data_IF_532054425479
#
_entry.id   IF_532054425479
#
_cell.length_a   1.000
_cell.length_b   1.000
_cell.length_c   1.000
_cell.angle_alpha   90.00
_cell.angle_beta   90.00
_cell.angle_gamma   90.00
#
_symmetry.space_group_name_H-M   'P 1'
#
loop_
_entity.id
_entity.type
_entity.pdbx_description
1 polymer ?
#
# COMPACT_ATOMS: atom_id res chain seq x y z
N UNK A 1 -50.58 1.32 -31.93
CA UNK A 1 -49.99 1.81 -30.56
C UNK A 1 -48.47 0.34 -30.47
N UNK A 2 -47.96 0.43 -31.43
CA UNK A 2 -46.31 -0.08 -30.25
C UNK A 2 -45.08 -0.07 -31.46
N UNK A 3 -44.24 1.14 -30.88
CA UNK A 3 -43.20 1.42 -31.76
C UNK A 3 -41.77 -0.01 -30.62
N UNK A 4 -41.30 -0.71 -31.64
CA UNK A 4 -40.54 -1.61 -30.73
C UNK A 4 -39.34 -0.69 -31.06
N UNK A 5 -38.79 0.11 -29.96
CA UNK A 5 -37.49 0.83 -30.54
C UNK A 5 -36.54 -0.54 -30.31
N UNK A 6 -35.49 -0.65 -31.21
CA UNK A 6 -34.73 -1.17 -31.83
C UNK A 6 -33.05 -0.82 -31.10
N UNK A 7 -32.84 -1.23 -30.02
CA UNK A 7 -31.47 -0.68 -29.38
C UNK A 7 -30.38 -1.39 -29.90
N UNK A 8 -29.65 -0.41 -30.79
CA UNK A 8 -28.19 -0.55 -31.52
C UNK A 8 -26.80 -0.61 -30.47
N UNK A 9 -26.39 -1.13 -29.55
CA UNK A 9 -25.64 -1.32 -28.78
C UNK A 9 -24.59 -1.32 -29.76
N UNK A 10 -23.84 -0.50 -29.85
CA UNK A 10 -22.83 0.34 -30.38
C UNK A 10 -21.56 0.12 -29.35
N UNK A 11 -21.02 -0.90 -29.41
CA UNK A 11 -19.68 -1.35 -29.02
C UNK A 11 -18.61 -0.46 -29.42
N UNK A 12 -18.19 0.35 -28.55
CA UNK A 12 -16.90 1.11 -28.30
C UNK A 12 -15.45 0.44 -28.56
N UNK A 13 -15.17 -0.55 -29.15
CA UNK A 13 -13.85 -1.32 -29.47
C UNK A 13 -12.83 -0.58 -29.91
N UNK A 14 -12.03 0.01 -28.81
CA UNK A 14 -10.82 1.08 -28.32
C UNK A 14 -9.74 1.11 -30.01
N UNK A 15 -9.38 1.84 -30.54
CA UNK A 15 -8.60 1.72 -31.50
C UNK A 15 -7.30 1.26 -31.75
N UNK A 16 -6.89 1.25 -30.51
CA UNK A 16 -5.56 1.01 -29.80
C UNK A 16 -4.93 -0.67 -31.24
N UNK A 17 -5.73 -1.17 -30.42
CA UNK A 17 -5.52 -2.89 -31.11
C UNK A 17 -4.96 -2.88 -32.34
N UNK A 18 -5.02 -2.11 -33.29
CA UNK A 18 -5.11 -2.12 -35.04
C UNK A 18 -4.03 -1.75 -35.61
N UNK A 19 -3.07 -0.47 -34.40
CA UNK A 19 -2.00 0.26 -34.99
C UNK A 19 -1.18 -0.79 -34.21
N UNK A 20 -0.98 -1.32 -33.05
CA UNK A 20 -0.26 -2.11 -32.91
C UNK A 20 0.40 -3.50 -34.04
N UNK A 21 -0.61 -3.71 -34.27
CA UNK A 21 -0.62 -5.13 -35.29
C UNK A 21 0.18 -5.00 -36.85
N UNK A 22 0.16 -3.35 -36.94
CA UNK A 22 0.61 -2.82 -38.29
C UNK A 22 1.71 -2.60 -37.89
N UNK A 23 2.36 -2.48 -36.71
CA UNK A 23 3.85 -1.93 -36.13
C UNK A 23 4.86 -3.33 -35.84
N UNK A 24 3.63 -4.47 -35.86
CA UNK A 24 4.97 -5.45 -35.36
C UNK A 24 4.84 -6.45 -36.60
N UNK A 25 3.80 -6.60 -37.58
CA UNK A 25 3.65 -6.83 -39.10
C UNK A 25 4.75 -5.95 -40.10
N UNK A 26 5.21 -4.85 -40.00
CA UNK A 26 5.78 -3.97 -40.55
C UNK A 26 7.53 -4.67 -40.20
N UNK A 27 7.61 -4.31 -38.71
CA UNK A 27 8.79 -4.90 -38.04
C UNK A 27 9.41 -6.49 -38.88
N UNK A 28 8.47 -7.57 -38.75
CA UNK A 28 8.40 -8.62 -39.24
C UNK A 28 9.45 -8.54 -40.37
N UNK A 29 8.62 -7.69 -41.68
CA UNK A 29 8.90 -7.48 -42.84
C UNK A 29 10.42 -6.99 -42.93
N UNK A 30 10.59 -5.80 -41.61
CA UNK A 30 12.12 -5.41 -42.28
C UNK A 30 12.88 -6.53 -41.47
N UNK A 31 12.93 -7.32 -40.51
CA UNK A 31 13.73 -8.44 -39.99
C UNK A 31 13.91 -9.31 -41.37
N UNK A 32 12.82 -9.99 -41.78
CA UNK A 32 12.91 -10.87 -43.14
C UNK A 32 13.62 -10.08 -44.05
N UNK A 33 13.54 -8.81 -44.38
CA UNK A 33 14.36 -8.12 -45.37
C UNK A 33 16.16 -7.96 -45.30
N UNK A 34 16.57 -7.91 -43.50
CA UNK A 34 17.61 -8.02 -43.51
C UNK A 34 18.51 -9.20 -43.08
N UNK A 35 17.30 -10.66 -42.95
CA UNK A 35 17.65 -11.80 -42.80
C UNK A 35 17.89 -12.36 -44.59
N UNK A 36 17.56 -11.94 -45.55
CA UNK A 36 17.69 -11.97 -47.13
C UNK A 36 18.83 -10.72 -47.35
N UNK A 37 19.53 -10.56 -46.38
CA UNK A 37 20.63 -9.56 -46.98
C UNK A 37 20.57 -8.54 -47.61
N UNK A 38 18.89 -7.84 -47.85
CA UNK A 38 18.61 -6.82 -48.48
C UNK A 38 18.85 -5.90 -47.93
N UNK A 39 19.82 -4.66 -47.34
CA UNK A 39 19.85 -4.48 -45.99
C UNK A 39 19.51 -3.13 -46.13
N UNK A 40 19.73 -2.58 -47.55
CA UNK A 40 18.60 -1.23 -48.19
C UNK A 40 17.33 -1.51 -48.19
N UNK A 41 16.70 -2.22 -48.38
CA UNK A 41 15.18 -2.39 -47.97
C UNK A 41 14.96 -2.73 -46.58
N UNK A 42 15.74 -3.32 -45.95
CA UNK A 42 15.64 -3.83 -44.89
C UNK A 42 16.01 -1.70 -44.06
N UNK A 43 16.87 -1.31 -44.55
CA UNK A 43 16.91 0.23 -43.67
C UNK A 43 15.55 1.05 -44.19
N UNK A 44 15.24 0.75 -45.13
CA UNK A 44 13.81 1.56 -45.60
C UNK A 44 12.45 1.33 -44.88
N UNK A 45 12.70 -0.38 -44.30
CA UNK A 45 11.23 -0.79 -44.10
C UNK A 45 11.63 -0.30 -42.08
N UNK A 46 12.93 -0.21 -41.69
CA UNK A 46 13.13 -0.35 -39.79
C UNK A 46 13.15 1.37 -39.89
N UNK A 47 13.21 2.22 -41.34
CA UNK A 47 12.73 3.63 -40.67
C UNK A 47 11.14 3.47 -40.88
N UNK A 48 10.66 3.18 -41.55
CA UNK A 48 9.23 3.26 -41.89
C UNK A 48 8.13 3.17 -39.90
N UNK A 49 8.80 1.78 -39.85
CA UNK A 49 8.89 1.64 -38.23
C UNK A 49 8.74 2.62 -37.29
N UNK A 50 9.94 3.48 -37.24
CA UNK A 50 10.58 4.31 -37.09
C UNK A 50 9.33 5.42 -36.98
N UNK A 51 8.88 5.74 -38.07
CA UNK A 51 7.81 6.60 -38.54
C UNK A 51 6.69 6.91 -38.53
N UNK A 52 6.04 5.22 -37.80
CA UNK A 52 4.75 4.93 -37.63
C UNK A 52 4.76 4.47 -35.90
N UNK A 53 5.70 5.36 -35.50
CA UNK A 53 6.12 5.17 -33.89
C UNK A 53 5.15 4.96 -32.80
N UNK A 54 3.86 5.96 -33.02
CA UNK A 54 2.70 6.00 -32.03
C UNK A 54 1.87 4.28 -32.23
N UNK A 55 2.73 3.68 -33.30
CA UNK A 55 1.53 2.12 -33.27
C UNK A 55 3.10 0.95 -32.57
N UNK A 56 4.06 1.82 -32.27
CA UNK A 56 5.36 0.69 -32.03
C UNK A 56 5.31 1.24 -30.24
N UNK A 57 5.81 -0.39 -29.83
CA UNK A 57 5.75 0.01 -28.39
C UNK A 57 7.30 0.20 -28.13
N UNK A 58 8.12 0.61 -27.15
CA UNK A 58 9.72 1.16 -26.74
C UNK A 58 10.88 0.10 -27.44
N UNK A 59 10.21 -1.22 -26.44
CA UNK A 59 11.00 -2.24 -27.10
C UNK A 59 11.05 -2.66 -28.49
N UNK A 60 10.02 -2.32 -29.61
CA UNK A 60 9.95 -2.29 -30.72
C UNK A 60 11.09 -1.52 -31.59
N UNK A 61 10.60 0.21 -31.08
CA UNK A 61 11.48 1.41 -31.70
C UNK A 61 13.04 1.10 -31.32
N UNK A 62 13.43 0.49 -30.12
CA UNK A 62 14.63 0.07 -29.91
C UNK A 62 15.29 -1.29 -30.68
N UNK A 63 14.68 -2.10 -30.89
CA UNK A 63 14.91 -2.71 -31.89
C UNK A 63 15.54 -2.46 -33.63
N UNK A 64 14.11 -1.84 -33.52
CA UNK A 64 14.15 -0.94 -35.19
C UNK A 64 15.37 -0.36 -35.29
N UNK A 65 15.72 0.77 -34.45
CA UNK A 65 16.96 1.41 -34.53
C UNK A 65 17.97 0.82 -34.32
N UNK A 66 18.39 -0.43 -33.42
CA UNK A 66 20.05 -1.38 -33.75
C UNK A 66 20.24 -1.70 -35.13
N UNK A 67 18.93 -2.04 -35.36
CA UNK A 67 18.74 -3.11 -36.91
C UNK A 67 19.20 -2.54 -38.30
N UNK A 68 18.50 -0.73 -38.13
CA UNK A 68 18.49 0.14 -38.98
C UNK A 68 20.24 0.46 -38.84
N UNK A 69 20.39 0.67 -37.90
CA UNK A 69 22.45 0.91 -37.62
C UNK A 69 22.84 -0.06 -38.27
N UNK A 70 22.95 -1.49 -37.92
CA UNK A 70 23.57 -2.93 -38.56
C UNK A 70 23.25 -2.28 -40.29
N UNK A 71 22.21 -2.43 -40.34
CA UNK A 71 21.70 -2.44 -42.12
C UNK A 71 22.24 -1.16 -42.72
N UNK A 72 22.71 -0.11 -42.45
CA UNK A 72 23.07 1.23 -42.52
C UNK A 72 24.86 0.71 -42.64
N UNK A 73 25.56 0.35 -41.72
CA UNK A 73 26.80 -0.68 -41.49
C UNK A 73 27.36 -1.23 -42.68
N UNK A 74 26.31 -2.40 -42.83
CA UNK A 74 26.62 -3.32 -43.78
C UNK A 74 26.11 -2.75 -45.52
N UNK A 75 25.14 -1.99 -45.71
CA UNK A 75 25.75 -0.96 -46.84
C UNK A 75 26.75 -0.36 -46.70
N UNK A 76 27.36 -0.17 -46.19
CA UNK A 76 28.34 0.89 -45.81
C UNK A 76 28.35 2.75 -45.84
N UNK A 77 27.50 2.45 -45.01
CA UNK A 77 27.07 3.79 -44.95
C UNK A 77 26.77 4.27 -43.38
N UNK A 78 28.48 4.16 -43.22
CA UNK A 78 29.03 4.42 -41.57
C UNK A 78 28.00 5.98 -41.22
N UNK A 79 28.22 6.91 -41.52
CA UNK A 79 27.76 8.26 -40.91
C UNK A 79 25.92 8.17 -40.52
N UNK A 80 25.42 7.39 -41.39
CA UNK A 80 23.96 6.56 -40.93
C UNK A 80 24.11 5.78 -40.10
N UNK A 81 24.96 5.11 -40.01
CA UNK A 81 24.71 3.82 -38.68
C UNK A 81 25.15 4.65 -37.54
N UNK A 82 26.04 5.70 -37.65
CA UNK A 82 26.30 5.85 -36.16
C UNK A 82 25.08 6.88 -35.78
N UNK A 83 24.86 7.35 -36.32
CA UNK A 83 23.51 8.39 -36.64
C UNK A 83 22.08 7.42 -36.03
N UNK A 84 21.68 6.36 -36.30
CA UNK A 84 21.08 5.25 -35.88
C UNK A 84 20.83 4.91 -34.86
N UNK A 85 22.52 4.63 -34.51
CA UNK A 85 22.74 3.98 -33.26
C UNK A 85 23.15 4.70 -31.94
N UNK A 86 23.08 6.45 -32.35
CA UNK A 86 22.89 7.47 -31.19
C UNK A 86 21.72 7.65 -30.54
N UNK A 87 20.50 7.33 -31.67
CA UNK A 87 19.19 7.66 -31.38
C UNK A 87 18.86 6.49 -30.16
N UNK A 88 19.71 5.42 -30.65
CA UNK A 88 19.25 4.34 -29.96
C UNK A 88 19.79 4.79 -28.88
N UNK A 89 21.00 4.71 -28.86
CA UNK A 89 21.71 5.38 -26.97
C UNK A 89 21.33 6.13 -26.21
N UNK A 90 20.55 7.31 -26.98
CA UNK A 90 20.24 8.02 -25.83
C UNK A 90 18.82 7.74 -25.49
N UNK A 91 18.03 7.02 -26.04
CA UNK A 91 16.89 6.51 -25.84
C UNK A 91 16.39 5.32 -24.97
N UNK A 92 17.64 4.51 -25.12
CA UNK A 92 18.02 3.26 -24.17
C UNK A 92 19.37 3.13 -23.83
N UNK A 93 19.98 3.91 -23.20
CA UNK A 93 21.45 3.96 -22.60
C UNK A 93 21.35 2.84 -22.10
N UNK A 94 20.78 1.48 -21.31
CA UNK A 94 21.70 -0.09 -21.32
C UNK A 94 21.72 -1.05 -21.89
N UNK A 95 21.25 -0.12 -23.74
CA UNK A 95 21.56 -1.22 -24.79
C UNK A 95 23.27 -1.85 -24.55
N UNK A 96 23.25 -2.97 -24.83
CA UNK A 96 24.22 -3.21 -24.36
C UNK A 96 25.53 -3.32 -26.05
N UNK A 97 26.66 -3.53 -26.06
CA UNK A 97 27.18 -3.29 -27.46
C UNK A 97 27.16 -4.55 -28.12
N UNK A 98 26.48 -4.28 -29.31
CA UNK A 98 25.91 -5.38 -30.60
C UNK A 98 26.96 -6.30 -30.95
N UNK A 99 27.63 -7.16 -30.25
CA UNK A 99 29.21 -7.43 -30.49
C UNK A 99 28.55 -8.70 -31.94
N UNK A 100 27.65 -9.37 -31.72
CA UNK A 100 26.95 -10.42 -32.38
C UNK A 100 27.00 -9.99 -33.93
N UNK A 101 27.18 -8.48 -34.80
CA UNK A 101 26.81 -8.42 -35.91
C UNK A 101 28.10 -7.79 -36.10
N UNK A 102 29.25 -7.69 -36.04
CA UNK A 102 31.06 -8.11 -35.45
C UNK A 102 31.58 -6.52 -35.71
N UNK A 103 32.91 -6.52 -35.78
CA UNK A 103 33.38 -5.70 -35.51
C UNK A 103 33.63 -4.04 -36.29
N UNK A 104 32.80 -4.44 -37.22
CA UNK A 104 32.45 -2.95 -37.74
C UNK A 104 30.98 -2.46 -37.30
N UNK A 105 30.23 -3.19 -37.14
CA UNK A 105 28.90 -2.29 -36.05
C UNK A 105 29.63 -1.94 -34.30
N UNK A 106 30.20 -3.21 -34.13
CA UNK A 106 30.61 -3.15 -32.84
C UNK A 106 31.44 -1.95 -32.75
N UNK A 107 32.35 -1.33 -33.64
CA UNK A 107 32.84 0.38 -34.10
C UNK A 107 31.97 1.42 -34.08
N UNK A 108 31.17 1.36 -35.16
CA UNK A 108 30.14 2.10 -35.13
C UNK A 108 29.59 2.30 -33.67
N UNK A 109 29.18 1.40 -33.14
CA UNK A 109 28.58 1.36 -31.66
C UNK A 109 29.32 2.40 -30.69
N UNK A 110 30.32 2.11 -30.57
CA UNK A 110 31.37 2.86 -29.65
C UNK A 110 31.94 4.19 -29.94
N UNK A 111 31.73 4.41 -30.95
CA UNK A 111 31.58 6.16 -32.01
C UNK A 111 30.93 6.39 -31.56
N UNK A 112 29.55 5.70 -31.34
CA UNK A 112 28.33 6.50 -31.29
C UNK A 112 27.79 6.81 -29.73
N UNK A 113 28.40 5.94 -29.07
CA UNK A 113 27.88 5.80 -27.26
C UNK A 113 29.21 7.08 -26.85
N UNK A 114 30.48 7.49 -27.63
CA UNK A 114 31.08 8.65 -27.14
C UNK A 114 30.90 9.58 -27.61
N UNK A 115 29.80 10.06 -28.43
CA UNK A 115 28.92 10.78 -29.03
C UNK A 115 28.01 11.65 -28.11
N UNK A 116 27.14 10.72 -27.76
CA UNK A 116 26.27 10.90 -26.33
C UNK A 116 26.25 10.77 -25.00
N UNK A 117 25.53 12.03 -24.41
CA UNK A 117 25.98 11.68 -23.15
C UNK A 117 24.01 11.19 -22.60
N UNK A 118 23.73 10.31 -21.65
CA UNK A 118 22.52 9.64 -21.64
C UNK A 118 22.24 9.10 -20.51
N UNK A 119 21.47 9.04 -19.63
CA UNK A 119 21.55 8.23 -18.19
C UNK A 119 19.89 7.41 -18.15
N UNK A 120 19.93 6.69 -17.41
CA UNK A 120 18.58 5.54 -17.45
C UNK A 120 18.76 4.85 -16.40
N UNK A 121 17.80 3.92 -15.87
CA UNK A 121 17.13 2.60 -15.23
C UNK A 121 17.24 1.43 -15.95
N UNK A 122 17.89 0.50 -16.04
CA UNK A 122 17.91 -0.82 -16.96
C UNK A 122 17.57 -2.12 -16.18
N UNK A 123 16.41 -2.11 -16.60
CA UNK A 123 14.92 -2.63 -16.55
C UNK A 123 14.97 -2.57 -14.53
N UNK A 124 13.78 -2.37 -14.43
CA UNK A 124 12.99 -2.48 -13.03
C UNK A 124 12.28 -3.56 -13.04
N UNK A 125 12.64 -4.72 -12.38
CA UNK A 125 11.82 -5.95 -12.04
C UNK A 125 11.65 -5.94 -11.22
N UNK A 126 10.61 -6.67 -10.66
CA UNK A 126 9.54 -7.15 -9.62
C UNK A 126 10.67 -7.29 -8.62
N UNK A 127 11.04 -6.47 -7.36
CA UNK A 127 11.67 -6.72 -6.47
C UNK A 127 11.15 -7.00 -4.72
N UNK A 128 11.58 -7.58 -4.09
CA UNK A 128 10.89 -7.14 -2.42
C UNK A 128 12.00 -7.16 -1.65
N UNK A 129 11.84 -6.02 -1.24
CA UNK A 129 12.89 -5.22 -0.54
C UNK A 129 12.95 -4.79 1.33
N UNK A 130 13.82 -5.21 2.62
CA UNK A 130 13.39 -4.83 3.70
C UNK A 130 14.42 -4.26 3.87
N UNK A 131 14.05 -3.39 4.99
CA UNK A 131 15.26 -2.21 5.69
C UNK A 131 16.78 -3.04 5.71
N UNK A 132 16.94 -4.27 5.96
CA UNK A 132 17.82 -4.71 5.86
C UNK A 132 18.71 -4.96 4.94
N UNK A 133 18.25 -5.36 3.58
CA UNK A 133 18.91 -5.58 2.19
C UNK A 133 18.25 -4.67 1.91
N UNK A 134 17.84 -3.30 1.58
CA UNK A 134 17.77 -2.87 0.83
C UNK A 134 16.90 -2.93 -0.55
N UNK A 135 16.86 -1.93 -1.36
CA UNK A 135 16.14 -2.13 -3.28
C UNK A 135 17.62 -2.07 -3.74
N UNK A 136 17.45 -2.63 -4.90
CA UNK A 136 18.53 -2.40 -6.40
C UNK A 136 17.85 -2.02 -7.59
N UNK A 137 18.93 -0.80 -7.84
CA UNK A 137 18.68 -0.43 -9.41
C UNK A 137 19.74 -0.52 -10.19
N UNK A 138 19.58 -1.13 -11.16
CA UNK A 138 20.74 -1.24 -12.47
C UNK A 138 20.40 0.12 -13.03
N UNK A 139 21.72 1.20 -13.14
CA UNK A 139 21.53 2.27 -14.01
C UNK A 139 22.71 2.48 -14.39
N UNK A 140 22.30 2.98 -16.20
CA UNK A 140 23.30 3.77 -17.07
C UNK A 140 24.06 4.74 -17.22
N UNK A 141 24.95 5.33 -17.55
CA UNK A 141 25.56 6.22 -17.91
C UNK A 141 26.30 5.72 -18.93
N UNK A 142 26.25 6.27 -20.30
CA UNK A 142 27.00 5.96 -21.48
C UNK A 142 28.63 6.64 -21.43
N UNK A 143 28.51 7.19 -20.40
CA UNK A 143 30.01 8.12 -20.03
C UNK A 143 30.37 8.65 -19.08
N UNK A 144 30.97 8.38 -18.17
CA UNK A 144 31.52 8.57 -16.45
C UNK A 144 30.44 10.01 -15.99
N UNK A 145 29.98 9.76 -15.07
CA UNK A 145 29.04 10.65 -14.60
C UNK A 145 28.85 10.61 -13.80
N UNK A 146 27.59 11.49 -12.33
CA UNK A 146 27.34 10.98 -11.49
C UNK A 146 26.16 11.30 -11.33
N UNK A 147 25.60 9.89 -11.34
CA UNK A 147 23.68 9.46 -11.16
C UNK A 147 23.48 9.37 -9.71
N UNK A 148 22.25 10.38 -9.69
CA UNK A 148 21.29 10.67 -8.87
C UNK A 148 20.22 9.84 -8.68
N UNK A 149 19.46 8.84 -8.10
CA UNK A 149 18.20 8.36 -8.04
C UNK A 149 17.58 9.01 -6.97
N UNK A 150 16.02 9.45 -7.83
CA UNK A 150 14.98 10.51 -7.18
C UNK A 150 13.78 8.89 -7.11
N UNK A 151 12.63 8.90 -5.78
CA UNK A 151 11.65 8.59 -6.23
C UNK A 151 10.64 10.01 -5.97
N UNK A 152 10.18 10.22 -6.98
CA UNK A 152 8.17 11.13 -6.85
C UNK A 152 6.86 10.36 -6.97
N UNK A 153 6.29 11.72 -6.32
CA UNK A 153 4.80 11.00 -6.48
C UNK A 153 4.03 11.02 -6.97
N UNK A 154 2.76 10.47 -7.98
CA UNK A 154 2.20 11.06 -8.79
C UNK A 154 1.80 12.17 -9.07
N UNK A 155 2.31 12.87 -8.09
CA UNK A 155 2.09 14.39 -8.48
C UNK A 155 3.37 15.32 -9.08
N UNK A 156 4.72 14.30 -8.62
CA UNK A 156 6.03 14.78 -9.28
C UNK A 156 6.52 15.55 -8.05
N UNK A 157 6.31 15.49 -6.90
CA UNK A 157 7.29 15.49 -6.07
C UNK A 157 8.15 14.55 -5.54
N UNK A 158 9.29 15.08 -5.14
CA UNK A 158 10.19 14.37 -4.78
C UNK A 158 10.08 13.77 -2.97
N UNK A 159 9.34 12.17 -3.29
CA UNK A 159 8.93 11.81 -1.91
C UNK A 159 10.35 10.99 -1.26
N UNK A 160 11.47 10.51 -2.22
CA UNK A 160 12.26 9.85 -1.22
C UNK A 160 13.85 10.02 -2.61
N UNK A 161 15.07 10.51 -1.46
CA UNK A 161 16.38 10.14 -2.43
C UNK A 161 16.57 8.94 -1.92
N UNK A 162 17.23 7.97 -3.21
CA UNK A 162 17.41 6.99 -3.34
C UNK A 162 19.32 6.86 -3.11
N UNK A 163 19.81 8.24 -3.33
CA UNK A 163 21.27 8.09 -3.32
C UNK A 163 21.66 8.43 -4.53
N UNK A 164 23.08 8.48 -4.54
CA UNK A 164 24.57 8.85 -5.99
C UNK A 164 25.52 7.66 -6.30
N UNK A 165 25.83 8.00 -7.02
CA UNK A 165 27.31 6.93 -8.02
C UNK A 165 27.82 7.65 -8.94
N UNK A 166 28.96 7.22 -8.68
CA UNK A 166 29.88 7.08 -9.96
C UNK A 166 29.56 6.33 -10.91
N UNK A 167 28.77 6.49 -11.67
CA UNK A 167 28.24 5.50 -12.49
C UNK A 167 29.39 5.24 -14.30
N UNK A 168 29.78 4.67 -15.00
CA UNK A 168 30.49 4.90 -16.43
C UNK A 168 29.98 3.22 -16.77
N UNK A 169 29.16 2.84 -18.19
CA UNK A 169 28.38 1.72 -18.04
C UNK A 169 27.01 1.64 -17.10
N UNK A 170 27.02 0.19 -16.54
CA UNK A 170 25.96 -0.32 -16.00
C UNK A 170 26.46 -0.16 -14.56
N UNK A 171 25.97 0.22 -13.77
CA UNK A 171 26.00 0.01 -12.03
C UNK A 171 24.98 -0.05 -11.34
N UNK A 172 25.36 -0.59 -10.08
CA UNK A 172 24.39 -0.86 -9.15
C UNK A 172 24.43 -0.34 -8.10
N UNK A 173 22.64 0.78 -8.39
CA UNK A 173 22.94 1.75 -6.88
C UNK A 173 22.01 0.98 -5.80
N UNK A 174 21.98 0.97 -4.43
CA UNK A 174 21.53 0.19 -3.34
C UNK A 174 20.89 1.35 -2.70
N UNK A 175 19.23 1.37 -2.44
CA UNK A 175 18.45 1.89 -2.17
C UNK A 175 18.51 1.24 -0.17
N UNK A 176 19.01 2.02 0.54
CA UNK A 176 19.24 1.18 1.60
C UNK A 176 18.11 2.17 3.06
N UNK A 177 17.84 3.40 2.52
CA UNK A 177 16.69 4.35 2.95
C UNK A 177 15.54 4.27 3.11
N UNK A 178 15.10 2.99 3.03
CA UNK A 178 13.16 2.35 2.33
C UNK A 178 12.08 2.79 3.77
N UNK A 179 11.08 3.75 2.97
CA UNK A 179 10.21 3.89 3.76
C UNK A 179 9.77 3.20 4.90
N UNK A 180 8.79 3.97 5.41
CA UNK A 180 8.41 2.62 7.20
C UNK A 180 7.24 1.85 5.89
N UNK A 181 7.18 0.45 6.29
CA UNK A 181 6.18 0.04 5.32
C UNK A 181 4.79 -0.21 5.95
N UNK A 182 4.75 0.06 7.26
CA UNK A 182 3.40 0.75 8.07
C UNK A 182 2.95 2.25 7.35
N UNK A 183 3.85 2.65 6.96
CA UNK A 183 3.14 3.70 6.44
C UNK A 183 2.48 3.49 4.50
N UNK A 184 2.95 2.52 4.16
CA UNK A 184 2.59 2.00 2.79
C UNK A 184 0.88 1.52 2.92
N UNK A 185 0.24 2.04 1.64
CA UNK A 185 -0.91 1.33 1.43
C UNK A 185 -0.47 -0.36 1.20
N UNK A 186 -1.48 -1.19 1.69
CA UNK A 186 -1.45 -2.28 0.63
C UNK A 186 -1.24 -2.44 -0.81
N UNK A 187 -2.53 -1.71 -0.78
CA UNK A 187 -2.57 -1.80 -2.70
C UNK A 187 -1.26 -0.44 -3.07
N UNK A 188 -1.23 -0.94 -4.77
CA UNK A 188 0.29 -0.62 -5.38
C UNK A 188 -0.02 0.90 -5.80
N UNK A 189 0.75 1.77 -4.98
CA UNK A 189 0.94 3.17 -5.33
C UNK A 189 2.01 3.35 -6.71
N UNK A 190 1.51 4.38 -7.15
CA UNK A 190 2.65 4.51 -8.34
C UNK A 190 3.45 5.60 -8.12
N UNK A 191 4.52 5.85 -8.60
CA UNK A 191 5.93 6.21 -8.52
C UNK A 191 6.60 6.54 -9.61
N UNK A 192 7.68 7.89 -9.67
CA UNK A 192 8.47 7.66 -10.76
C UNK A 192 9.73 7.89 -10.30
N UNK A 193 10.71 6.34 -10.72
CA UNK A 193 11.86 6.62 -10.54
C UNK A 193 12.46 7.58 -11.20
N UNK A 194 13.11 8.43 -11.08
CA UNK A 194 13.77 9.63 -11.81
C UNK A 194 15.44 9.35 -11.11
N UNK A 195 15.96 9.29 -12.76
CA UNK A 195 17.56 8.95 -12.58
C UNK A 195 18.33 10.43 -13.46
N UNK A 196 18.61 10.90 -13.03
CA UNK A 196 19.50 12.44 -13.39
C UNK A 196 20.87 11.79 -13.53
N UNK A 197 21.56 12.50 -14.14
CA UNK A 197 22.82 12.38 -14.73
C UNK A 197 23.38 13.63 -14.86
N UNK A 198 24.87 13.78 -14.32
CA UNK A 198 25.63 14.69 -14.59
C UNK A 198 27.09 14.16 -15.24
N UNK A 199 27.53 14.50 -16.49
CA UNK A 199 28.86 14.26 -17.16
C UNK A 199 30.11 14.81 -15.91
N UNK A 200 30.86 13.83 -16.04
CA UNK A 200 31.83 13.96 -14.88
C UNK A 200 32.63 15.35 -15.77
N UNK A 201 33.04 14.96 -17.16
CA UNK A 201 33.55 16.37 -17.95
C UNK A 201 32.20 16.89 -18.46
N UNK A 202 32.62 18.31 -18.73
CA UNK A 202 31.72 19.61 -18.97
C UNK A 202 31.08 19.32 -18.45
N UNK A 203 29.14 19.99 -19.03
CA UNK A 203 28.13 20.64 -18.87
C UNK A 203 26.85 19.21 -18.53
N UNK A 204 27.08 18.65 -19.47
CA UNK A 204 26.09 18.19 -19.84
C UNK A 204 25.17 17.51 -18.68
N UNK A 205 24.02 16.98 -19.34
CA UNK A 205 23.09 16.95 -18.31
C UNK A 205 21.86 16.17 -18.86
N UNK A 206 21.66 14.78 -18.10
CA UNK A 206 20.28 14.29 -18.53
C UNK A 206 19.84 13.63 -17.32
N UNK A 207 18.24 13.58 -18.32
CA UNK A 207 17.19 12.72 -16.66
C UNK A 207 15.90 12.32 -17.76
N UNK A 208 16.11 10.90 -16.69
CA UNK A 208 14.96 9.51 -16.93
C UNK A 208 14.13 9.28 -16.17
N UNK A 209 12.98 9.33 -16.24
CA UNK A 209 11.83 8.53 -15.25
C UNK A 209 11.50 7.44 -15.90
N UNK A 210 11.42 6.86 -14.63
CA UNK A 210 10.51 5.09 -15.14
C UNK A 210 9.04 4.97 -13.97
N UNK A 211 8.32 4.64 -14.44
CA UNK A 211 7.16 4.53 -13.53
C UNK A 211 7.21 2.96 -12.80
N UNK A 212 6.95 3.10 -11.76
CA UNK A 212 7.22 1.97 -11.08
C UNK A 212 6.01 2.04 -9.79
N UNK A 213 5.68 0.79 -9.23
CA UNK A 213 4.68 1.23 -7.92
C UNK A 213 5.25 0.59 -7.01
N UNK A 214 4.97 0.61 -5.45
CA UNK A 214 5.37 0.73 -4.33
C UNK A 214 3.86 -0.07 -3.25
N UNK A 215 4.09 -1.13 -2.99
CA UNK A 215 3.52 -1.42 -1.95
C UNK A 215 4.05 -2.31 -0.79
N UNK A 216 3.52 -2.73 0.24
CA UNK A 216 3.93 -3.52 1.38
C UNK A 216 3.22 -4.48 1.22
N UNK A 217 4.08 -5.65 2.08
CA UNK A 217 3.10 -7.23 1.27
C UNK A 217 2.72 -7.39 2.50
N UNK A 218 1.82 -8.51 2.80
CA UNK A 218 0.89 -8.70 3.77
C UNK A 218 1.35 -9.06 5.29
N UNK A 219 1.24 -8.42 6.11
CA UNK A 219 1.98 -8.97 7.69
C UNK A 219 1.23 -10.48 7.90
N UNK A 220 2.32 -11.05 8.22
CA UNK A 220 1.69 -12.31 8.77
C UNK A 220 1.15 -11.89 10.26
N UNK A 221 -0.49 -11.65 10.83
CA UNK A 221 -0.63 -11.03 12.29
C UNK A 221 -1.09 -12.33 12.98
N UNK A 222 -0.63 -12.19 14.00
CA UNK A 222 -1.54 -12.88 15.34
C UNK A 222 -2.68 -12.74 15.17
N UNK A 223 -3.75 -13.52 15.62
CA UNK A 223 -5.25 -13.34 15.92
C UNK A 223 -5.02 -12.60 17.29
N UNK A 224 -5.97 -11.62 17.87
CA UNK A 224 -6.02 -11.22 18.78
C UNK A 224 -7.19 -11.90 19.44
N UNK A 225 -6.54 -12.08 21.32
CA UNK A 225 -7.29 -12.92 21.90
C UNK A 225 -8.71 -12.47 22.14
N UNK A 226 -9.81 -13.62 21.67
CA UNK A 226 -10.97 -13.16 22.70
C UNK A 226 -11.31 -12.56 23.61
N UNK A 227 -12.20 -11.58 23.78
CA UNK A 227 -12.63 -11.18 25.13
C UNK A 227 -13.17 -11.95 25.78
N UNK A 228 -13.12 -12.41 27.34
CA UNK A 228 -13.55 -13.23 28.04
C UNK A 228 -15.46 -13.12 28.15
N UNK A 229 -15.69 -14.37 28.17
CA UNK A 229 -17.11 -14.31 27.66
C UNK A 229 -17.76 -13.74 29.33
N UNK A 230 -19.12 -13.65 28.94
CA UNK A 230 -19.92 -13.62 30.38
C UNK A 230 -19.48 -13.98 31.08
N UNK A 231 -19.64 -15.42 30.82
CA UNK A 231 -19.68 -16.54 31.39
C UNK A 231 -18.83 -16.86 32.51
N UNK A 232 -17.47 -16.23 31.96
CA UNK A 232 -16.07 -16.54 32.46
C UNK A 232 -15.95 -15.31 33.65
N UNK A 233 -16.87 -14.67 34.02
CA UNK A 233 -17.13 -13.16 35.05
C UNK A 233 -17.75 -14.22 36.31
N UNK A 234 -17.48 -14.17 37.24
CA UNK A 234 -17.79 -14.21 38.38
C UNK A 234 -18.65 -13.53 38.91
N UNK A 235 -19.89 -13.77 39.71
CA UNK A 235 -20.67 -12.46 40.16
C UNK A 235 -20.24 -11.89 41.38
N UNK A 236 -19.99 -10.24 41.17
CA UNK A 236 -18.85 -9.45 41.80
C UNK A 236 -20.36 -9.05 43.23
N UNK A 237 -21.61 -9.31 43.03
CA UNK A 237 -22.52 -9.23 44.23
C UNK A 237 -23.05 -10.27 44.45
N UNK A 238 -23.87 -10.44 45.84
CA UNK A 238 -24.38 -11.50 46.16
C UNK A 238 -26.14 -10.98 45.70
N UNK A 239 -26.21 -12.22 44.92
CA UNK A 239 -27.98 -11.69 45.03
C UNK A 239 -28.53 -11.41 46.13
N UNK A 240 -29.61 -10.37 45.80
CA UNK A 240 -30.47 -9.78 47.10
C UNK A 240 -31.04 -10.83 47.08
N UNK A 241 -30.83 -12.02 48.48
CA UNK A 241 -32.02 -12.79 48.87
C UNK A 241 -33.31 -12.49 49.59
N UNK A 242 -33.93 -13.70 50.02
CA UNK A 242 -35.14 -13.20 50.41
C UNK A 242 -35.79 -12.02 51.08
N UNK A 243 -34.76 -10.96 51.95
CA UNK A 243 -34.69 -9.58 52.03
C UNK A 243 -35.59 -8.41 51.14
N UNK A 244 -35.78 -9.24 49.68
CA UNK A 244 -37.41 -8.55 48.91
C UNK A 244 -38.49 -8.79 49.80
N UNK A 245 -38.40 -10.39 49.97
CA UNK A 245 -39.26 -10.99 50.78
C UNK A 245 -40.01 -10.69 52.10
N UNK A 246 -38.83 -9.91 52.95
CA UNK A 246 -39.30 -9.80 54.30
C UNK A 246 -39.66 -8.25 54.15
N UNK A 247 -38.99 -7.05 53.40
CA UNK A 247 -39.42 -5.34 52.71
C UNK A 247 -40.88 -5.93 52.78
N UNK A 248 -41.58 -6.91 51.86
CA UNK A 248 -43.34 -6.97 51.87
C UNK A 248 -43.75 -7.14 52.94
N UNK A 249 -42.71 -7.89 54.10
CA UNK A 249 -43.53 -8.22 55.48
C UNK A 249 -43.69 -7.18 55.94
N UNK A 250 -42.80 -6.59 56.35
CA UNK A 250 -42.95 -5.26 57.22
C UNK A 250 -43.30 -4.05 56.19
N UNK A 251 -44.11 -4.29 55.18
CA UNK A 251 -44.79 -3.49 54.48
C UNK A 251 -46.51 -3.77 54.99
N UNK A 252 -46.41 -4.82 54.92
CA UNK A 252 -47.73 -5.54 55.41
C UNK A 252 -48.25 -5.20 56.72
N UNK A 253 -47.30 -5.61 57.72
CA UNK A 253 -47.45 -5.12 59.47
C UNK A 253 -47.26 -3.70 59.49
N UNK A 254 -46.88 -2.61 58.90
CA UNK A 254 -46.67 -1.64 58.63
C UNK A 254 -48.11 -0.71 58.31
N UNK A 255 -48.98 -1.30 57.51
CA UNK A 255 -50.31 -1.42 57.47
C UNK A 255 -51.30 -1.82 58.04
N UNK A 256 -50.82 -2.50 58.54
CA UNK A 256 -52.05 -3.72 59.62
C UNK A 256 -51.74 -2.52 61.30
N UNK A 257 -50.68 -1.96 61.44
CA UNK A 257 -50.69 -1.21 62.41
C UNK A 257 -51.25 0.31 61.77
N UNK A 258 -51.27 0.85 61.16
CA UNK A 258 -52.38 1.86 60.44
C UNK A 258 -53.29 1.56 60.40
N UNK A 259 -53.89 0.32 60.20
CA UNK A 259 -55.45 -0.25 60.08
C UNK A 259 -55.77 -0.06 61.44
N UNK A 260 -54.74 -0.72 62.54
CA UNK A 260 -55.13 -1.23 63.80
C UNK A 260 -55.42 0.29 64.15
N UNK A 261 -54.68 1.41 64.39
CA UNK A 261 -55.30 2.75 65.17
C UNK A 261 -56.29 3.54 64.23
N UNK A 262 -56.85 3.06 63.25
CA UNK A 262 -57.25 3.79 62.40
C UNK A 262 -58.66 3.30 62.74
N UNK A 263 -59.09 1.78 63.68
CA UNK A 263 -59.81 1.51 64.09
C UNK A 263 -60.21 1.41 65.48
N UNK A 264 -59.15 2.34 66.31
CA UNK A 264 -59.16 2.26 68.08
C UNK A 264 -59.17 4.03 67.50
N UNK A 265 -58.91 4.50 66.99
CA UNK A 265 -59.37 6.39 66.51
C UNK A 265 -60.84 6.78 66.54
N UNK A 266 -61.13 5.73 65.75
CA UNK A 266 -63.13 5.73 65.68
C UNK A 266 -64.17 5.96 67.06
N UNK A 267 -63.48 5.64 68.45
CA UNK A 267 -64.27 5.05 69.48
C UNK A 267 -63.63 6.02 70.73
N UNK A 268 -62.87 7.34 70.47
CA UNK A 268 -62.62 8.41 71.26
C UNK A 268 -61.86 9.74 70.78
N UNK A 269 -62.89 10.54 70.41
CA UNK A 269 -62.49 11.94 69.89
C UNK A 269 -62.54 12.35 71.88
N UNK A 270 -61.13 12.67 72.24
CA UNK A 270 -60.92 14.18 72.82
C UNK A 270 -59.12 13.92 72.83
N UNK A 271 -59.11 14.83 72.07
CA UNK A 271 -57.62 15.72 72.38
C UNK A 271 -56.43 15.45 73.03
N UNK A 272 -55.72 14.56 72.18
CA UNK A 272 -54.18 14.04 71.94
C UNK A 272 -53.66 13.27 70.65
N UNK A 273 -54.45 13.51 69.56
CA UNK A 273 -53.90 12.53 68.73
C UNK A 273 -52.73 12.83 67.37
N UNK A 274 -52.18 13.84 67.92
CA UNK A 274 -51.06 14.99 67.23
C UNK A 274 -49.51 13.71 67.04
N UNK A 275 -49.43 13.55 68.65
CA UNK A 275 -48.35 12.84 68.87
C UNK A 275 -47.39 11.47 68.37
N UNK A 276 -49.03 10.78 68.61
CA UNK A 276 -48.82 9.59 67.77
C UNK A 276 -48.25 8.94 66.55
N UNK A 277 -48.72 9.88 65.60
CA UNK A 277 -48.67 9.95 64.24
C UNK A 277 -46.98 10.09 63.67
N UNK A 278 -47.10 11.75 64.43
CA UNK A 278 -45.72 12.14 64.24
C UNK A 278 -44.27 10.91 64.49
N UNK A 279 -44.56 10.30 65.94
CA UNK A 279 -43.08 9.26 66.07
C UNK A 279 -43.54 8.00 65.57
N UNK A 280 -44.64 7.81 64.69
CA UNK A 280 -44.63 6.36 63.82
C UNK A 280 -43.62 6.33 62.62
N UNK A 281 -44.33 7.63 61.71
CA UNK A 281 -43.74 8.18 60.82
C UNK A 281 -41.70 8.73 60.56
N UNK A 282 -41.30 8.89 61.82
CA UNK A 282 -40.02 8.91 62.06
C UNK A 282 -39.28 7.95 62.13
N UNK A 283 -40.02 6.76 62.87
CA UNK A 283 -39.38 5.49 62.66
C UNK A 283 -39.05 4.56 61.50
N UNK A 284 -40.31 4.91 60.20
CA UNK A 284 -40.72 4.55 58.88
C UNK A 284 -39.32 4.72 58.15
N UNK A 285 -39.05 6.48 58.29
CA UNK A 285 -38.38 7.06 57.52
C UNK A 285 -36.74 6.96 58.09
N UNK A 286 -36.40 6.36 59.33
CA UNK A 286 -34.79 5.93 60.02
C UNK A 286 -35.14 4.55 59.54
N UNK A 287 -35.86 3.54 59.40
CA UNK A 287 -35.85 2.16 58.92
C UNK A 287 -35.87 2.36 57.55
N UNK A 288 -35.93 3.15 56.31
CA UNK A 288 -36.17 2.98 55.51
C UNK A 288 -34.80 3.50 54.51
N UNK A 289 -34.00 4.58 56.02
CA UNK A 289 -32.76 5.26 55.44
C UNK A 289 -31.48 4.13 56.13
N UNK A 290 -32.02 3.02 57.42
CA UNK A 290 -30.76 2.04 57.48
C UNK A 290 -30.94 1.27 56.69
N UNK A 291 -32.20 0.70 56.17
CA UNK A 291 -32.02 -0.24 54.62
C UNK A 291 -31.37 0.09 53.88
N UNK A 292 -31.34 1.12 53.26
CA UNK A 292 -30.94 1.98 51.78
C UNK A 292 -29.47 1.80 52.02
N UNK A 293 -28.78 2.51 53.53
CA UNK A 293 -27.93 2.59 53.89
C UNK A 293 -27.20 1.36 53.85
N UNK A 294 -27.78 0.32 54.96
CA UNK A 294 -27.21 -0.54 54.91
C UNK A 294 -26.76 -2.21 54.19
N UNK A 295 -28.05 -1.35 53.00
CA UNK A 295 -28.49 -2.77 52.06
C UNK A 295 -26.96 -2.44 51.25
N UNK A 296 -25.56 -1.77 51.46
CA UNK A 296 -24.70 -2.13 50.89
C UNK A 296 -24.16 -3.27 50.35
N UNK A 297 -24.58 -3.16 48.99
CA UNK A 297 -24.57 -4.18 48.24
C UNK A 297 -23.71 -4.77 48.83
N UNK A 298 -23.22 -6.07 49.20
CA UNK A 298 -21.49 -6.56 49.77
C UNK A 298 -21.01 -7.45 48.50
N UNK A 299 -19.73 -6.68 48.30
CA UNK A 299 -18.87 -6.98 47.32
C UNK A 299 -18.20 -8.10 47.65
N UNK A 300 -18.50 -9.30 46.71
CA UNK A 300 -17.96 -10.70 46.87
C UNK A 300 -16.31 -10.53 46.20
N UNK A 301 -15.42 -10.20 47.35
CA UNK A 301 -13.93 -9.61 47.15
C UNK A 301 -13.11 -10.42 46.80
N UNK A 302 -13.46 -11.53 46.60
CA UNK A 302 -12.95 -13.02 45.94
C UNK A 302 -13.24 -12.97 44.44
N UNK A 303 -14.85 -12.30 44.13
CA UNK A 303 -15.01 -12.65 42.69
C UNK A 303 -14.82 -11.33 42.09
N UNK A 304 -14.63 -10.28 42.71
CA UNK A 304 -14.00 -9.33 41.83
C UNK A 304 -12.61 -8.99 41.99
N UNK A 305 -12.03 -9.95 43.19
CA UNK A 305 -10.45 -9.43 42.61
C UNK A 305 -9.88 -10.98 41.74
N UNK A 306 -10.99 -12.20 41.76
CA UNK A 306 -10.79 -13.30 40.11
C UNK A 306 -11.14 -12.14 39.03
N UNK A 307 -12.25 -11.89 39.10
CA UNK A 307 -12.51 -10.74 37.60
C UNK A 307 -11.51 -9.39 37.42
N UNK A 308 -11.17 -9.08 38.18
CA UNK A 308 -9.73 -8.53 38.02
C UNK A 308 -8.56 -8.86 37.21
N UNK A 309 -8.33 -10.19 38.00
CA UNK A 309 -7.51 -10.65 37.58
C UNK A 309 -7.62 -11.43 35.64
N UNK A 310 -8.50 -11.89 36.08
CA UNK A 310 -9.30 -12.49 34.06
C UNK A 310 -9.23 -11.12 33.26
N UNK A 311 -9.56 -9.77 33.56
CA UNK A 311 -9.25 -9.17 32.85
C UNK A 311 -7.85 -8.97 32.54
N UNK A 312 -7.15 -8.36 33.72
CA UNK A 312 -5.46 -8.30 33.26
C UNK A 312 -4.62 -9.13 32.81
N UNK A 313 -4.99 -10.37 33.07
CA UNK A 313 -4.36 -11.39 32.30
C UNK A 313 -5.19 -11.43 30.75
N UNK A 314 -6.31 -10.90 30.42
CA UNK A 314 -6.10 -10.96 29.05
C UNK A 314 -6.13 -9.50 28.19
N UNK A 315 -5.82 -8.16 29.13
CA UNK A 315 -5.42 -7.09 28.66
C UNK A 315 -3.76 -7.30 28.08
N UNK A 316 -3.05 -8.17 29.37
CA UNK A 316 -1.83 -8.26 28.81
C UNK A 316 -1.16 -9.26 27.83
N UNK A 317 -2.03 -10.00 27.77
CA UNK A 317 -2.42 -11.11 26.25
C UNK A 317 -2.18 -10.49 24.74
N UNK A 318 -3.60 -9.38 25.19
CA UNK A 318 -3.70 -8.42 23.98
C UNK A 318 -2.72 -7.59 23.60
N UNK A 319 -2.36 -6.98 24.50
CA UNK A 319 -1.31 -6.05 24.51
C UNK A 319 0.11 -6.52 24.02
N UNK A 320 0.43 -7.85 24.20
CA UNK A 320 1.53 -8.44 23.65
C UNK A 320 1.27 -9.49 22.48
N UNK A 321 0.17 -9.45 21.81
CA UNK A 321 -0.34 -9.54 20.52
C UNK A 321 -0.47 -8.32 20.41
N UNK A 322 -0.58 -7.38 20.31
CA UNK A 322 -0.87 -5.92 19.53
C UNK A 322 0.83 -5.35 19.31
N UNK A 323 1.67 -5.56 20.39
CA UNK A 323 3.26 -5.63 20.28
C UNK A 323 4.02 -6.31 19.03
N UNK A 324 3.72 -7.17 18.97
CA UNK A 324 4.36 -8.19 18.33
C UNK A 324 3.34 -8.28 16.84
N UNK A 325 2.37 -7.67 16.74
CA UNK A 325 1.61 -7.04 15.46
C UNK A 325 2.34 -6.39 15.00
N UNK A 326 2.28 -5.47 15.87
CA UNK A 326 3.15 -4.27 15.26
C UNK A 326 4.36 -4.20 14.54
N UNK A 327 5.44 -4.87 15.06
CA UNK A 327 6.54 -4.90 15.06
C UNK A 327 6.73 -6.08 13.32
N UNK A 328 5.87 -7.02 13.22
CA UNK A 328 5.92 -8.14 11.88
C UNK A 328 5.18 -6.51 10.89
N UNK A 329 4.42 -5.80 11.33
CA UNK A 329 4.09 -4.83 10.08
C UNK A 329 4.98 -3.92 9.96
N UNK A 330 5.87 -3.55 10.81
CA UNK A 330 7.31 -2.71 10.89
C UNK A 330 8.13 -3.68 9.49
N UNK A 331 8.64 -4.64 9.77
CA UNK A 331 9.99 -5.51 9.12
C UNK A 331 9.20 -6.14 8.42
N UNK A 332 7.79 -5.66 7.28
CA UNK A 332 7.31 -6.28 6.27
C UNK A 332 8.06 -5.77 5.09
N UNK A 333 8.13 -7.14 3.70
CA UNK A 333 9.08 -6.31 3.17
C UNK A 333 8.22 -5.06 2.14
N UNK A 334 9.00 -4.38 1.17
CA UNK A 334 8.22 -3.40 0.38
C UNK A 334 8.42 -4.16 -0.88
N UNK A 335 7.24 -4.36 -1.74
CA UNK A 335 7.72 -4.72 -3.35
C UNK A 335 7.67 -3.64 -4.05
N UNK A 336 8.91 -3.77 -5.21
CA UNK A 336 8.89 -3.00 -5.66
C UNK A 336 8.86 -3.67 -7.14
N UNK A 337 7.39 -2.94 -8.18
CA UNK A 337 7.27 -2.94 -9.79
C UNK A 337 7.57 -2.38 -10.77
N UNK A 338 7.61 -2.65 -11.73
CA UNK A 338 7.59 -1.97 -12.93
C UNK A 338 6.02 -1.46 -12.95
N UNK A 339 5.81 -0.51 -13.42
CA UNK A 339 4.52 -0.28 -14.12
C UNK A 339 4.45 -0.67 -15.36
N UNK A 340 3.78 -2.02 -15.52
CA UNK A 340 3.34 -2.27 -16.52
C UNK A 340 2.49 -1.43 -17.65
N UNK A 341 3.16 -1.01 -18.56
CA UNK A 341 1.79 -0.25 -19.51
C UNK A 341 1.29 -1.45 -19.82
N UNK A 342 -0.42 -1.32 -19.39
CA UNK A 342 -1.36 -2.16 -19.79
C UNK A 342 -1.27 -2.31 -21.37
N UNK A 343 -0.58 -2.91 -21.49
CA UNK A 343 -0.81 -3.08 -23.73
C UNK A 343 -1.86 -3.37 -24.16
#
# INVERSE_FOLDING_TARGET
MKRGAFVLLVTALTPHVAHAQGAEQLLAQARQAFENIDFEQAARLFTRVLDVASGATASQRDTAQLYLGVSYEYAGQRANAVSALRSLIRSSPCTPTPEQFGSGVTAAFIEAQGGVFAVGACDVPRQEATRETGAVFRIAATRPAFVRALLADSAGRTVADLGEVDAAGVTLLRWTDLPDPSGLPQQPARHQLIIRGRAAQGTETDERSVAITLSALPADTLVSPPAPATADFRPEQRPMGPALGDLGKGIAVGVAAVAASSALAYKTLQGETVKAVAVGGAISLAGFAAFVSGSGQRTIVENRDYNAALRLGWEARRDSVVAVNRERRANRPIVIEPVETRR
#
